data_IF_616594505196
#
_entry.id   IF_616594505196
#
_cell.length_a   1.000
_cell.length_b   1.000
_cell.length_c   1.000
_cell.angle_alpha   90.00
_cell.angle_beta   90.00
_cell.angle_gamma   90.00
#
_symmetry.space_group_name_H-M   'P 1'
#
loop_
_entity.id
_entity.type
_entity.pdbx_description
1 polymer ?
#
# COMPACT_ATOMS: atom_id res chain seq x y z
N UNK A 1 2.28 8.50 32.22
CA UNK A 1 3.40 8.37 32.92
C UNK A 1 4.85 8.65 32.25
N UNK A 2 4.61 8.84 30.76
CA UNK A 2 5.71 10.23 30.00
C UNK A 2 6.56 11.24 30.72
N UNK A 3 5.47 11.69 31.37
CA UNK A 3 5.66 13.07 31.67
C UNK A 3 6.23 12.82 33.14
N UNK A 4 6.12 11.68 34.12
CA UNK A 4 7.19 11.53 34.91
C UNK A 4 8.29 11.18 34.60
N UNK A 5 8.40 9.85 33.25
CA UNK A 5 9.61 9.25 32.85
C UNK A 5 10.70 10.38 32.51
N UNK A 6 10.16 11.37 31.96
CA UNK A 6 11.22 12.31 31.06
C UNK A 6 11.21 13.71 32.30
N UNK A 7 11.14 13.11 33.65
CA UNK A 7 10.84 14.04 34.41
C UNK A 7 10.16 15.71 34.52
N UNK A 8 9.48 15.78 33.67
CA UNK A 8 8.52 17.16 33.74
C UNK A 8 7.24 17.04 35.10
N UNK A 9 7.50 15.68 35.67
CA UNK A 9 6.48 15.64 36.66
C UNK A 9 7.60 14.43 37.56
N UNK A 10 7.55 15.18 38.82
CA UNK A 10 8.34 14.76 39.80
C UNK A 10 7.81 13.62 40.34
N UNK A 11 6.64 13.41 40.34
CA UNK A 11 5.85 12.19 40.26
C UNK A 11 5.67 12.10 42.19
N UNK A 12 5.27 13.01 42.94
CA UNK A 12 5.15 13.07 44.31
C UNK A 12 4.01 12.06 45.15
N UNK A 13 3.12 11.93 44.12
CA UNK A 13 2.01 10.77 44.50
C UNK A 13 2.53 9.41 44.43
N UNK A 14 3.71 8.61 43.97
CA UNK A 14 3.83 7.60 43.42
C UNK A 14 5.01 7.43 44.92
N UNK A 15 5.03 6.13 45.28
CA UNK A 15 5.54 5.77 46.56
C UNK A 15 6.85 5.21 45.92
N UNK A 16 7.72 5.65 46.88
CA UNK A 16 9.44 5.03 46.40
C UNK A 16 9.42 4.01 45.80
N UNK A 17 8.63 3.11 46.12
CA UNK A 17 9.34 1.43 46.47
C UNK A 17 8.22 1.63 44.90
N UNK A 18 7.38 1.88 44.31
CA UNK A 18 6.87 1.72 42.93
C UNK A 18 7.79 2.36 42.10
N UNK A 19 8.23 3.49 42.28
CA UNK A 19 8.81 4.36 41.55
C UNK A 19 10.23 3.47 41.08
N UNK A 20 10.78 2.69 41.63
CA UNK A 20 11.72 1.74 41.34
C UNK A 20 11.58 0.91 40.19
N UNK A 21 10.05 0.10 40.90
CA UNK A 21 9.95 -0.66 39.94
C UNK A 21 9.58 0.14 38.65
N UNK A 22 9.38 0.82 38.54
CA UNK A 22 8.66 1.72 37.13
C UNK A 22 10.04 1.95 36.51
N UNK A 23 10.99 2.31 37.14
CA UNK A 23 12.76 3.01 36.58
C UNK A 23 13.59 1.38 36.34
N UNK A 24 13.23 0.53 37.14
CA UNK A 24 14.06 -1.17 36.60
C UNK A 24 13.33 -0.87 35.04
N UNK A 25 11.96 -0.93 35.19
CA UNK A 25 11.14 -1.51 33.87
C UNK A 25 11.39 -0.56 32.93
N UNK A 26 11.79 0.54 32.87
CA UNK A 26 11.94 1.49 31.76
C UNK A 26 13.27 1.53 31.54
N UNK A 27 14.16 0.89 32.64
CA UNK A 27 15.77 0.63 31.78
C UNK A 27 16.07 -0.71 31.12
N UNK A 28 14.56 -1.82 31.18
CA UNK A 28 14.26 -2.67 30.98
C UNK A 28 14.01 -2.71 29.40
N UNK A 29 15.44 -3.68 28.88
CA UNK A 29 15.70 -3.27 27.02
C UNK A 29 14.55 -3.55 26.26
N UNK A 30 13.09 -4.58 26.78
CA UNK A 30 11.85 -4.98 26.02
C UNK A 30 11.56 -3.40 25.94
N UNK A 31 11.41 -2.91 26.97
CA UNK A 31 10.51 -1.29 27.01
C UNK A 31 11.46 -0.42 26.24
N UNK A 32 12.70 -0.39 26.14
CA UNK A 32 13.32 0.52 25.16
C UNK A 32 13.68 0.42 23.63
N UNK A 33 13.40 -0.98 23.68
CA UNK A 33 13.00 -1.54 22.09
C UNK A 33 12.09 -1.02 21.66
N UNK A 34 10.88 -1.60 22.32
CA UNK A 34 9.15 -0.81 21.79
C UNK A 34 9.04 0.35 22.03
N UNK A 35 9.90 1.40 23.12
CA UNK A 35 9.96 2.50 23.01
C UNK A 35 10.88 3.16 21.69
N UNK A 36 11.77 2.80 21.24
CA UNK A 36 12.92 3.12 20.12
C UNK A 36 11.82 3.02 18.82
N UNK A 37 10.94 1.70 18.64
CA UNK A 37 10.38 1.08 17.49
C UNK A 37 8.87 2.12 17.23
N UNK A 38 8.38 2.20 18.42
CA UNK A 38 7.23 3.33 18.70
C UNK A 38 7.31 4.68 18.36
N UNK A 39 8.84 5.41 18.83
CA UNK A 39 9.46 6.59 18.13
C UNK A 39 9.66 6.80 16.65
N UNK A 40 10.47 5.54 16.03
CA UNK A 40 10.94 5.41 15.14
C UNK A 40 9.06 5.53 13.84
N UNK A 41 8.54 4.63 14.37
CA UNK A 41 6.86 4.73 13.70
C UNK A 41 5.90 5.81 13.71
N UNK A 42 6.65 6.26 14.51
CA UNK A 42 5.95 8.11 14.70
C UNK A 42 6.37 8.65 13.93
N UNK A 43 7.90 8.84 14.12
CA UNK A 43 8.92 10.00 12.86
C UNK A 43 8.60 9.31 11.15
N UNK A 44 8.68 8.56 10.99
CA UNK A 44 8.10 8.23 10.17
C UNK A 44 7.11 8.51 8.78
N UNK A 45 7.24 10.01 8.23
CA UNK A 45 6.50 9.97 7.52
C UNK A 45 5.51 9.22 6.35
N UNK A 46 6.16 8.14 6.42
CA UNK A 46 5.59 7.06 6.01
C UNK A 46 4.48 6.45 6.28
N UNK A 47 3.91 6.96 7.10
CA UNK A 47 2.74 6.28 8.05
C UNK A 47 1.34 6.53 6.97
N UNK A 48 1.13 5.03 6.85
CA UNK A 48 0.22 5.06 5.54
C UNK A 48 -1.52 5.67 6.34
N UNK A 49 -1.50 5.98 7.62
CA UNK A 49 -2.47 5.81 8.14
C UNK A 49 -2.88 7.16 8.40
N UNK A 50 -2.19 8.26 7.71
CA UNK A 50 -2.83 9.70 7.72
C UNK A 50 -4.20 9.92 6.77
N UNK A 51 -4.95 10.04 7.63
CA UNK A 51 -6.43 10.61 7.21
C UNK A 51 -7.09 11.98 7.56
N UNK A 52 -7.72 12.31 6.38
CA UNK A 52 -8.00 13.76 5.99
C UNK A 52 -9.43 13.57 5.97
N UNK A 53 -9.81 12.79 6.04
CA UNK A 53 -11.45 12.57 5.92
C UNK A 53 -12.02 12.83 7.12
N UNK A 54 -11.32 13.30 8.41
CA UNK A 54 -11.93 13.44 9.53
C UNK A 54 -12.22 12.68 10.39
N UNK A 55 -13.30 12.29 11.38
CA UNK A 55 -14.34 11.44 12.15
C UNK A 55 -15.07 10.81 11.38
N UNK A 56 -15.19 10.89 10.10
CA UNK A 56 -16.38 10.23 8.91
C UNK A 56 -15.40 9.53 8.58
N UNK A 57 -16.41 8.31 8.31
CA UNK A 57 -15.71 6.69 7.81
C UNK A 57 -16.13 7.14 6.38
N UNK A 58 -14.95 6.11 5.53
CA UNK A 58 -14.74 5.95 4.43
C UNK A 58 -16.34 5.73 3.56
N UNK A 59 -16.79 4.94 4.34
CA UNK A 59 -18.20 4.36 3.47
C UNK A 59 -19.34 5.73 3.19
N UNK A 60 -19.13 6.30 4.43
CA UNK A 60 -19.98 7.89 4.46
C UNK A 60 -19.31 8.73 3.32
N UNK A 61 -18.46 8.87 2.97
CA UNK A 61 -17.15 9.54 2.10
C UNK A 61 -17.75 8.44 0.59
N UNK A 62 -17.88 7.36 0.81
CA UNK A 62 -18.46 6.39 -0.51
C UNK A 62 -19.82 7.10 -0.91
N UNK A 63 -20.44 7.14 0.22
CA UNK A 63 -22.46 7.36 -0.17
C UNK A 63 -22.14 8.73 -0.42
N UNK A 64 -21.69 9.42 -0.07
CA UNK A 64 -21.61 11.02 -0.51
C UNK A 64 -21.18 11.36 -1.92
N UNK A 65 -20.25 10.54 -2.12
CA UNK A 65 -19.62 10.83 -3.37
C UNK A 65 -20.05 10.30 -4.58
N UNK A 66 -21.29 9.10 -4.17
CA UNK A 66 -21.69 8.28 -5.06
C UNK A 66 -23.09 9.59 -5.56
N UNK A 67 -23.44 10.10 -4.93
CA UNK A 67 -24.53 11.53 -4.79
C UNK A 67 -23.79 12.20 -5.72
N UNK A 68 -22.51 12.70 -5.27
CA UNK A 68 -22.34 13.93 -5.95
C UNK A 68 -21.78 13.46 -7.35
N UNK A 69 -21.38 12.44 -7.71
CA UNK A 69 -20.56 12.16 -9.02
C UNK A 69 -21.51 11.24 -10.03
N UNK A 70 -22.88 10.72 -9.22
CA UNK A 70 -23.57 10.33 -10.05
C UNK A 70 -23.51 8.74 -10.42
N UNK A 71 -22.45 8.33 -10.03
CA UNK A 71 -21.79 6.89 -10.11
C UNK A 71 -21.47 6.84 -8.83
N UNK A 72 -20.89 5.34 -9.20
CA UNK A 72 -20.02 4.37 -8.23
C UNK A 72 -18.98 5.16 -7.49
N UNK A 73 -18.22 5.45 -6.49
CA UNK A 73 -16.80 6.21 -6.27
C UNK A 73 -16.08 4.96 -6.97
N UNK A 74 -14.83 5.36 -7.55
CA UNK A 74 -13.73 4.20 -7.16
C UNK A 74 -12.89 4.54 -6.44
N UNK A 75 -12.04 3.46 -6.21
CA UNK A 75 -11.37 3.32 -4.70
C UNK A 75 -10.36 4.67 -4.84
N UNK A 76 -9.82 5.11 -6.05
CA UNK A 76 -9.43 6.71 -6.41
C UNK A 76 -9.95 7.88 -5.93
N UNK A 77 -11.46 7.76 -6.35
CA UNK A 77 -11.85 9.24 -5.83
C UNK A 77 -11.95 8.68 -3.91
N UNK A 78 -12.12 8.02 -4.00
CA UNK A 78 -12.21 7.94 -2.44
C UNK A 78 -10.90 8.04 -1.72
N UNK A 79 -9.74 7.72 -2.23
CA UNK A 79 -8.38 7.91 -1.65
C UNK A 79 -7.99 9.41 -1.83
N UNK A 80 -8.18 10.28 -3.31
CA UNK A 80 -8.14 11.56 -3.31
C UNK A 80 -8.81 12.06 -2.21
N UNK A 81 -9.93 11.91 -2.07
CA UNK A 81 -10.73 13.32 -0.96
C UNK A 81 -10.35 12.65 0.54
N UNK A 82 -9.74 11.58 0.63
CA UNK A 82 -9.72 11.10 2.32
C UNK A 82 -8.08 11.30 2.63
N UNK A 83 -7.17 11.21 1.41
CA UNK A 83 -5.49 11.12 1.74
C UNK A 83 -4.98 12.56 1.35
N UNK A 84 -5.52 13.52 0.18
CA UNK A 84 -5.16 14.77 -0.14
C UNK A 84 -5.48 15.88 0.81
N UNK A 85 -4.47 17.01 1.17
CA UNK A 85 -4.61 17.97 2.24
C UNK A 85 -6.14 19.02 1.30
N UNK A 86 -6.25 19.92 2.27
CA UNK A 86 -7.13 20.95 1.48
C UNK A 86 -7.04 21.93 0.39
N UNK A 87 -4.89 21.57 0.56
CA UNK A 87 -4.41 22.43 -0.61
C UNK A 87 -4.02 21.21 -1.99
N UNK A 88 -4.68 20.49 -1.61
CA UNK A 88 -5.24 18.98 -3.44
C UNK A 88 -3.63 17.96 -3.12
N UNK A 89 -2.53 19.22 -2.14
CA UNK A 89 -1.87 17.91 -1.83
C UNK A 89 -1.53 16.80 -1.42
N UNK A 90 -1.28 15.29 -1.98
CA UNK A 90 -0.86 14.29 -0.88
C UNK A 90 0.20 14.34 0.10
N UNK A 91 -0.66 13.89 1.13
CA UNK A 91 -0.23 13.79 2.51
C UNK A 91 1.36 13.09 2.64
N UNK A 92 1.03 11.72 1.81
CA UNK A 92 2.58 10.77 1.81
C UNK A 92 2.59 10.43 0.75
N UNK A 93 4.16 10.82 0.45
CA UNK A 93 4.55 10.15 -1.07
C UNK A 93 4.41 8.53 -1.15
N UNK A 94 4.07 7.62 -0.16
CA UNK A 94 3.98 6.11 -0.50
C UNK A 94 2.22 6.42 -1.11
N UNK A 95 1.11 7.50 -0.46
CA UNK A 95 -0.48 7.07 -1.00
C UNK A 95 -0.13 7.86 -2.76
N UNK A 96 0.92 8.95 -2.66
CA UNK A 96 1.03 9.42 -3.88
C UNK A 96 1.51 7.82 -5.26
N UNK A 97 2.63 7.56 -4.32
CA UNK A 97 3.05 6.38 -5.45
C UNK A 97 1.63 5.48 -5.60
N UNK A 98 1.51 5.09 -4.68
CA UNK A 98 0.03 4.38 -4.75
C UNK A 98 -1.23 4.66 -5.85
N UNK A 99 -1.60 5.54 -5.66
CA UNK A 99 -2.33 6.66 -6.41
C UNK A 99 -1.96 6.74 -8.44
N UNK A 100 -0.58 7.01 -8.37
CA UNK A 100 -0.04 7.17 -9.12
C UNK A 100 0.23 5.44 -10.29
N UNK A 101 0.31 4.29 -9.49
CA UNK A 101 0.65 3.14 -10.48
C UNK A 101 -0.82 2.93 -11.80
N UNK A 102 -1.73 3.04 -11.06
CA UNK A 102 -3.16 2.78 -11.43
C UNK A 102 -3.07 3.50 -12.54
N UNK A 103 -1.97 5.18 -12.32
CA UNK A 103 -2.32 6.03 -13.60
C UNK A 103 -1.92 5.26 -14.75
N UNK A 104 -0.57 4.87 -14.84
CA UNK A 104 -0.01 4.68 -15.36
C UNK A 104 -0.12 2.78 -16.55
N UNK A 105 -0.88 2.54 -15.69
CA UNK A 105 -1.71 0.84 -16.75
C UNK A 105 -2.77 1.75 -17.65
N UNK A 106 -3.12 2.89 -17.62
CA UNK A 106 -4.58 3.31 -18.19
C UNK A 106 -3.98 4.30 -19.46
N UNK A 107 -2.80 4.64 -18.69
CA UNK A 107 -1.89 5.51 -19.64
C UNK A 107 -1.34 4.38 -21.15
N UNK A 108 -0.96 3.30 -20.50
CA UNK A 108 -0.21 2.19 -21.67
C UNK A 108 -1.41 1.47 -22.50
N UNK A 109 -2.62 1.77 -22.12
CA UNK A 109 -3.68 1.20 -22.46
C UNK A 109 -4.26 2.41 -23.36
N UNK A 110 -3.87 3.52 -23.53
CA UNK A 110 -4.04 4.68 -24.38
C UNK A 110 -3.11 5.02 -25.50
N UNK A 111 -2.46 4.50 -25.16
CA UNK A 111 -1.33 4.67 -26.98
C UNK A 111 -2.26 4.15 -27.99
N UNK A 112 -3.34 5.11 -29.08
CA UNK A 112 -3.36 4.73 -30.13
C UNK A 112 -2.82 3.31 -31.19
N UNK A 113 -3.44 2.34 -31.27
CA UNK A 113 -2.60 1.93 -32.49
C UNK A 113 -2.63 2.65 -33.94
N UNK A 114 -1.66 3.00 -34.10
CA UNK A 114 -1.45 3.70 -35.41
C UNK A 114 -1.01 2.33 -36.05
N UNK A 115 -1.94 2.32 -37.31
CA UNK A 115 -2.14 2.06 -38.79
C UNK A 115 -0.79 1.21 -39.00
N UNK A 116 -0.64 -0.31 -39.29
CA UNK A 116 0.32 -0.67 -39.95
C UNK A 116 -0.70 -1.08 -40.98
N UNK A 117 -1.01 -0.57 -42.03
CA UNK A 117 -1.88 -0.97 -43.20
C UNK A 117 -0.71 -2.13 -44.05
N UNK A 118 -1.10 -3.69 -44.23
CA UNK A 118 -0.05 -4.85 -44.38
C UNK A 118 -1.60 -5.55 -44.89
N UNK A 119 -1.57 -5.76 -46.61
CA UNK A 119 -2.53 -6.16 -47.13
C UNK A 119 -2.83 -7.87 -46.64
N UNK A 120 -3.83 -8.53 -46.50
CA UNK A 120 -4.66 -9.69 -46.32
C UNK A 120 -3.10 -10.99 -47.46
N UNK A 121 -2.41 -11.15 -46.62
CA UNK A 121 -1.85 -12.28 -47.37
C UNK A 121 -2.72 -13.47 -47.04
N UNK A 122 -3.08 -14.23 -47.83
CA UNK A 122 -4.03 -15.30 -48.14
C UNK A 122 -3.10 -16.58 -48.03
N UNK A 123 -3.12 -17.31 -46.80
CA UNK A 123 -2.17 -18.25 -46.38
C UNK A 123 -3.41 -19.14 -47.18
N UNK A 124 -2.65 -20.22 -48.15
CA UNK A 124 -3.20 -21.68 -48.76
C UNK A 124 -3.10 -22.45 -47.64
N UNK A 125 -4.25 -23.61 -47.51
CA UNK A 125 -4.80 -24.26 -46.68
C UNK A 125 -4.35 -26.02 -47.08
N UNK A 126 -2.54 -25.74 -47.48
CA UNK A 126 -1.96 -26.58 -47.71
C UNK A 126 -1.07 -27.47 -47.01
N UNK A 127 -0.17 -26.83 -46.13
CA UNK A 127 1.14 -27.26 -45.37
C UNK A 127 0.61 -27.44 -43.78
N UNK A 128 -0.14 -27.81 -43.22
CA UNK A 128 -0.47 -27.79 -41.71
C UNK A 128 -0.61 -28.71 -41.70
N UNK A 129 -0.05 -30.04 -42.06
CA UNK A 129 -0.44 -31.40 -41.48
C UNK A 129 0.64 -32.58 -41.52
N UNK A 130 2.21 -32.13 -41.48
CA UNK A 130 3.29 -32.77 -41.73
C UNK A 130 4.37 -32.45 -40.44
N UNK A 131 3.94 -31.94 -39.43
CA UNK A 131 4.63 -31.38 -38.32
C UNK A 131 4.29 -32.09 -36.92
N UNK A 132 3.60 -32.98 -36.87
CA UNK A 132 3.32 -33.80 -36.22
C UNK A 132 2.80 -34.84 -35.19
N UNK A 133 4.30 -35.46 -36.46
CA UNK A 133 4.31 -36.81 -35.86
C UNK A 133 5.59 -37.03 -35.72
N UNK A 134 6.51 -36.41 -35.26
CA UNK A 134 8.10 -36.80 -34.57
C UNK A 134 8.33 -36.56 -33.56
N UNK A 135 7.65 -36.37 -32.06
CA UNK A 135 8.26 -36.16 -30.97
C UNK A 135 6.78 -36.85 -29.75
N UNK A 136 7.26 -37.99 -30.23
CA UNK A 136 6.69 -39.08 -29.30
C UNK A 136 8.09 -40.31 -29.25
N UNK A 137 9.05 -39.82 -28.25
CA UNK A 137 9.74 -40.67 -27.45
C UNK A 137 11.04 -40.24 -27.07
N UNK A 138 10.88 -39.59 -25.74
CA UNK A 138 12.23 -39.80 -25.08
C UNK A 138 11.84 -39.11 -23.51
N UNK A 139 11.53 -39.86 -22.12
CA UNK A 139 11.24 -39.63 -20.93
C UNK A 139 12.29 -40.28 -20.25
N UNK A 140 13.86 -39.75 -19.56
CA UNK A 140 14.53 -40.49 -18.71
C UNK A 140 13.90 -39.76 -17.08
N UNK A 141 13.48 -40.83 -16.80
CA UNK A 141 13.62 -41.08 -15.53
C UNK A 141 15.32 -40.70 -14.37
N UNK A 142 15.21 -39.74 -13.59
CA UNK A 142 16.29 -40.05 -12.84
C UNK A 142 15.66 -40.41 -11.29
N UNK A 143 16.56 -40.84 -10.17
CA UNK A 143 15.76 -41.68 -9.32
C UNK A 143 15.94 -40.58 -8.15
N UNK A 144 15.23 -40.76 -7.02
CA UNK A 144 15.16 -40.40 -5.27
C UNK A 144 16.06 -41.26 -4.63
N UNK A 145 17.07 -40.62 -4.04
CA UNK A 145 18.21 -40.97 -2.48
C UNK A 145 18.37 -39.77 -2.55
#
# INVERSE_FOLDING_TARGET
MNKVRTGKDKGVWITPEVRQQLELHWAGQDFQKRSTIGKKNRACDSGASNYTGGSVSVAVHRNRMSKELERAPTAFDIMERTKKNKAGEWINNKTKNVAVMPLHFKEVQTIPQLEIDAPPLTVDLGQTVEMRSHLSAQSPHLPLT
#
